data_IF_636094573692
#
_entry.id   IF_636094573692
#
_cell.length_a   1.000
_cell.length_b   1.000
_cell.length_c   1.000
_cell.angle_alpha   90.00
_cell.angle_beta   90.00
_cell.angle_gamma   90.00
#
_symmetry.space_group_name_H-M   'P 1'
#
loop_
_entity.id
_entity.type
_entity.pdbx_description
1 polymer ?
#
# COMPACT_ATOMS: atom_id res chain seq x y z
N UNK A 1 -16.48 -35.92 6.71
CA UNK A 1 -16.52 -34.52 5.67
C UNK A 1 -15.97 -34.40 4.99
N UNK A 2 -16.46 -33.19 3.72
CA UNK A 2 -15.03 -32.83 2.69
C UNK A 2 -15.64 -31.51 3.06
N UNK A 3 -14.06 -30.76 3.65
CA UNK A 3 -14.06 -29.82 3.73
C UNK A 3 -13.58 -29.03 2.24
N UNK A 4 -14.50 -28.86 1.81
CA UNK A 4 -14.28 -28.00 0.67
C UNK A 4 -13.81 -26.49 0.93
N UNK A 5 -12.84 -25.91 1.04
CA UNK A 5 -12.58 -25.01 1.08
C UNK A 5 -13.15 -23.61 0.18
N UNK A 6 -13.47 -22.57 0.39
CA UNK A 6 -14.26 -22.03 -0.86
C UNK A 6 -12.65 -20.95 -1.57
N UNK A 7 -12.71 -21.62 -2.85
CA UNK A 7 -11.89 -20.73 -3.91
C UNK A 7 -11.56 -19.24 -3.53
N UNK A 8 -10.29 -18.84 -3.72
CA UNK A 8 -10.19 -17.39 -3.47
C UNK A 8 -10.61 -16.39 -4.40
N UNK A 9 -11.69 -15.66 -4.03
CA UNK A 9 -12.35 -14.64 -5.04
C UNK A 9 -11.10 -14.10 -5.99
N UNK A 10 -11.17 -14.29 -7.15
CA UNK A 10 -10.56 -13.25 -8.37
C UNK A 10 -10.76 -11.75 -8.04
N UNK A 11 -9.49 -10.76 -8.78
CA UNK A 11 -9.08 -9.69 -8.29
C UNK A 11 -10.03 -9.08 -9.86
N UNK A 12 -11.20 -8.42 -9.41
CA UNK A 12 -11.84 -7.90 -10.38
C UNK A 12 -11.18 -6.09 -11.05
N UNK A 13 -11.54 -6.11 -11.85
CA UNK A 13 -10.36 -4.42 -12.30
C UNK A 13 -11.18 -3.34 -11.94
N UNK A 14 -12.26 -3.44 -11.39
CA UNK A 14 -12.59 -2.20 -10.72
C UNK A 14 -11.69 -2.22 -9.43
N UNK A 15 -11.78 -3.38 -8.57
CA UNK A 15 -10.69 -3.85 -7.52
C UNK A 15 -9.33 -3.25 -7.54
N UNK A 16 -8.92 -3.54 -9.07
CA UNK A 16 -7.43 -3.46 -9.22
C UNK A 16 -7.30 -1.62 -9.70
N UNK A 17 -8.49 -0.96 -9.92
CA UNK A 17 -8.54 0.75 -10.15
C UNK A 17 -8.41 1.46 -8.85
N UNK A 18 -9.21 0.84 -8.19
CA UNK A 18 -9.52 1.72 -6.40
C UNK A 18 -7.77 0.76 -6.09
N UNK A 19 -7.06 0.13 -5.74
CA UNK A 19 -6.03 -0.42 -5.11
C UNK A 19 -4.87 0.71 -6.19
N UNK A 20 -5.06 1.08 -7.42
CA UNK A 20 -4.14 2.34 -8.16
C UNK A 20 -4.60 3.59 -7.61
N UNK A 21 -5.38 3.34 -7.47
CA UNK A 21 -6.02 5.21 -6.88
C UNK A 21 -5.17 5.30 -5.28
N UNK A 22 -5.48 4.00 -4.56
CA UNK A 22 -4.64 4.02 -3.25
C UNK A 22 -3.04 4.35 -3.26
N UNK A 23 -1.98 3.69 -4.37
CA UNK A 23 -1.06 3.66 -4.33
C UNK A 23 -0.55 5.43 -5.47
N UNK A 24 -1.45 5.92 -5.74
CA UNK A 24 -1.21 7.51 -6.18
C UNK A 24 -1.23 8.18 -5.12
N UNK A 25 -2.41 8.33 -4.10
CA UNK A 25 -2.68 9.08 -3.02
C UNK A 25 -1.66 8.67 -2.00
N UNK A 26 -0.91 7.28 -1.88
CA UNK A 26 0.03 7.49 -0.85
C UNK A 26 1.32 7.98 -1.59
N UNK A 27 1.98 7.47 -2.86
CA UNK A 27 2.60 8.06 -3.53
C UNK A 27 2.89 9.26 -3.69
N UNK A 28 1.68 9.84 -3.82
CA UNK A 28 1.61 11.73 -3.75
C UNK A 28 2.35 12.41 -1.64
N UNK A 29 1.80 11.80 -1.05
CA UNK A 29 2.08 12.24 0.20
C UNK A 29 3.63 11.60 0.97
N UNK A 30 4.44 11.11 -0.18
CA UNK A 30 5.84 10.70 0.07
C UNK A 30 6.72 11.66 -0.94
N UNK A 31 6.28 12.83 -1.57
CA UNK A 31 7.05 13.77 -2.39
C UNK A 31 6.02 15.35 -1.63
N UNK A 32 7.74 16.18 -2.11
CA UNK A 32 7.32 17.78 -2.29
C UNK A 32 6.51 17.92 -3.41
N UNK A 33 6.84 17.23 -4.11
CA UNK A 33 6.72 18.03 -6.00
C UNK A 33 4.94 17.28 -6.08
N UNK A 34 4.06 17.17 -5.13
CA UNK A 34 2.95 16.48 -5.38
C UNK A 34 2.21 16.83 -6.61
N UNK A 35 2.56 17.85 -7.30
CA UNK A 35 1.85 18.21 -8.67
C UNK A 35 2.41 17.95 -9.92
N UNK A 36 4.21 17.49 -9.62
CA UNK A 36 4.70 16.91 -10.55
C UNK A 36 4.67 15.24 -10.89
N UNK A 37 3.31 15.12 -12.37
CA UNK A 37 3.34 13.35 -12.51
C UNK A 37 4.12 12.58 -12.23
N UNK A 38 5.43 12.98 -12.71
CA UNK A 38 6.51 12.17 -12.75
C UNK A 38 7.66 11.72 -11.43
N UNK A 39 7.34 12.58 -10.66
CA UNK A 39 7.56 12.68 -9.30
C UNK A 39 6.43 11.81 -8.50
N UNK A 40 5.58 11.68 -8.51
CA UNK A 40 4.16 10.79 -8.07
C UNK A 40 4.38 9.69 -8.73
N UNK A 41 4.75 9.11 -9.84
CA UNK A 41 4.39 8.14 -11.19
C UNK A 41 5.83 7.23 -10.10
N UNK A 42 7.20 7.76 -10.09
CA UNK A 42 8.20 7.04 -9.60
C UNK A 42 7.92 6.81 -7.98
N UNK A 43 7.53 7.35 -7.39
CA UNK A 43 7.20 6.96 -5.97
C UNK A 43 5.83 5.51 -6.20
N UNK A 44 4.73 5.90 -7.05
CA UNK A 44 4.12 5.10 -6.85
C UNK A 44 4.30 3.58 -7.66
N UNK A 45 5.33 3.54 -8.15
CA UNK A 45 5.84 2.11 -9.01
C UNK A 45 5.90 0.87 -8.32
N UNK A 46 7.01 1.38 -7.12
CA UNK A 46 7.08 0.41 -6.31
C UNK A 46 5.62 -0.63 -5.62
N UNK A 47 4.73 0.30 -5.19
CA UNK A 47 3.19 0.36 -4.62
C UNK A 47 2.29 -0.67 -5.33
N UNK A 48 2.48 -0.06 -6.66
CA UNK A 48 1.58 -1.05 -7.33
C UNK A 48 2.05 -2.16 -7.54
N UNK A 49 3.89 -2.09 -7.84
CA UNK A 49 4.09 -3.32 -7.98
C UNK A 49 3.66 -4.58 -6.40
N UNK A 50 3.84 -4.02 -5.17
CA UNK A 50 3.43 -4.90 -3.92
C UNK A 50 1.92 -5.18 -4.37
N UNK A 51 1.00 -4.21 -4.84
CA UNK A 51 -0.23 -4.64 -4.64
C UNK A 51 -0.86 -5.23 -5.74
N UNK A 52 0.03 -5.34 -7.34
CA UNK A 52 -0.16 -6.06 -7.99
C UNK A 52 0.01 -7.67 -7.69
N UNK A 53 1.05 -7.60 -7.51
CA UNK A 53 1.29 -9.24 -6.62
C UNK A 53 0.26 -9.84 -5.52
N UNK A 54 -0.75 -8.96 -5.24
CA UNK A 54 -2.11 -9.88 -4.54
C UNK A 54 -2.22 -11.27 -5.38
N UNK A 55 -2.41 -12.12 -4.53
CA UNK A 55 -2.69 -13.33 -5.32
C UNK A 55 -4.75 -13.73 -4.85
N UNK A 56 -5.45 -12.75 -4.62
CA UNK A 56 -6.76 -12.71 -4.13
C UNK A 56 -7.56 -11.47 -4.04
N UNK A 57 -8.68 -11.59 -3.68
CA UNK A 57 -9.12 -10.04 -3.25
C UNK A 57 -9.07 -9.82 -1.60
N UNK A 58 -8.57 -10.54 -0.77
CA UNK A 58 -8.44 -11.23 0.45
C UNK A 58 -7.48 -10.71 0.75
N UNK A 59 -6.07 -11.20 -0.12
CA UNK A 59 -4.84 -10.21 0.10
C UNK A 59 -4.80 -9.07 -0.89
N UNK A 60 -5.29 -8.79 -1.26
CA UNK A 60 -5.02 -7.24 -1.69
C UNK A 60 -5.44 -6.29 -0.47
N UNK A 61 -7.40 -6.87 -0.03
CA UNK A 61 -7.09 -6.19 0.78
C UNK A 61 -6.69 -5.70 2.08
N UNK A 62 -5.56 -6.76 2.63
CA UNK A 62 -4.99 -6.94 3.67
C UNK A 62 -3.54 -5.64 3.55
N UNK A 63 -2.95 -6.29 1.97
CA UNK A 63 -2.25 -5.29 1.59
C UNK A 63 -2.74 -3.82 1.62
N UNK A 64 -3.54 -3.45 0.94
CA UNK A 64 -4.48 -2.41 0.92
C UNK A 64 -4.75 -1.57 2.87
N UNK A 65 -5.12 -2.38 3.76
CA UNK A 65 -4.84 -2.29 5.19
C UNK A 65 -3.64 -1.96 5.94
N UNK A 66 -3.04 -2.26 5.12
CA UNK A 66 -1.39 -2.41 5.97
C UNK A 66 -1.14 -0.74 5.36
N UNK A 67 -0.77 -0.62 3.73
CA UNK A 67 -0.23 0.32 3.17
C UNK A 67 -0.99 1.79 3.89
N UNK A 68 -2.25 1.43 4.17
CA UNK A 68 -2.90 3.07 4.57
C UNK A 68 -2.87 2.91 6.45
N UNK A 69 -2.83 2.26 6.81
CA UNK A 69 -2.50 1.98 8.12
C UNK A 69 -0.97 2.59 8.19
N UNK A 70 0.25 2.49 7.48
CA UNK A 70 1.28 3.12 7.50
C UNK A 70 1.23 4.08 6.57
N UNK A 71 0.45 4.89 5.96
CA UNK A 71 0.23 6.02 5.50
C UNK A 71 -0.54 7.13 6.58
N UNK A 72 -0.99 6.39 7.35
CA UNK A 72 -1.35 7.16 8.63
C UNK A 72 -0.42 7.98 9.33
N UNK A 73 0.35 6.71 9.94
CA UNK A 73 1.68 6.44 10.72
C UNK A 73 2.37 7.64 10.01
N UNK A 74 2.83 7.66 8.83
CA UNK A 74 3.84 8.84 8.29
C UNK A 74 3.35 10.09 8.12
N UNK A 75 1.94 10.33 7.69
CA UNK A 75 1.26 11.30 7.96
C UNK A 75 1.15 12.36 8.86
N UNK A 76 1.09 10.69 10.14
CA UNK A 76 0.55 11.85 11.78
C UNK A 76 1.98 11.40 12.93
N UNK A 77 3.41 11.62 11.68
CA UNK A 77 4.60 11.45 12.88
C UNK A 77 4.33 12.81 13.77
N UNK A 78 4.68 12.84 15.12
CA UNK A 78 4.79 13.52 16.35
C UNK A 78 5.49 14.26 16.48
N UNK A 79 6.38 14.49 15.37
CA UNK A 79 7.13 15.35 15.32
C UNK A 79 6.69 16.98 14.28
N UNK A 80 6.61 17.67 15.11
CA UNK A 80 5.95 18.81 14.08
C UNK A 80 7.10 19.86 13.20
N UNK A 81 8.58 19.46 13.48
CA UNK A 81 9.47 19.65 12.95
C UNK A 81 10.17 19.37 11.91
N UNK A 82 9.40 17.65 11.41
CA UNK A 82 10.38 16.75 10.67
C UNK A 82 9.24 15.88 10.10
N UNK A 83 8.19 16.60 9.73
CA UNK A 83 6.54 15.96 8.95
C UNK A 83 6.98 16.89 7.17
N UNK A 84 8.19 15.97 6.80
CA UNK A 84 9.28 16.42 5.62
C UNK A 84 8.24 14.65 4.79
N UNK A 85 7.22 15.08 3.46
CA UNK A 85 7.61 13.84 2.67
C UNK A 85 8.84 12.61 2.59
N UNK A 86 9.12 11.56 3.06
CA UNK A 86 10.43 10.83 3.09
C UNK A 86 10.95 10.87 1.91
N UNK A 87 10.21 10.81 0.63
CA UNK A 87 11.01 10.82 -0.95
C UNK A 87 11.44 9.01 -1.09
N UNK A 88 11.02 8.24 -0.01
CA UNK A 88 11.34 7.07 0.15
C UNK A 88 10.66 5.83 0.22
N UNK A 89 10.02 5.13 -1.29
CA UNK A 89 8.74 4.25 -1.16
C UNK A 89 9.32 3.07 -1.00
N UNK A 90 10.57 2.72 -0.64
CA UNK A 90 10.85 1.31 -0.30
C UNK A 90 10.86 1.29 1.14
N UNK A 91 10.91 2.64 1.93
CA UNK A 91 11.27 2.67 3.66
C UNK A 91 9.33 2.38 4.03
N UNK A 92 8.59 3.13 2.87
CA UNK A 92 6.88 2.82 3.00
C UNK A 92 6.48 1.66 3.37
N UNK A 93 6.94 0.81 2.29
CA UNK A 93 6.92 -0.23 2.02
C UNK A 93 7.41 -1.27 2.83
N UNK A 94 8.48 -1.69 3.13
CA UNK A 94 9.20 -1.89 4.59
C UNK A 94 7.83 -1.80 5.91
N UNK A 95 7.58 -0.84 5.85
CA UNK A 95 6.86 -0.63 6.76
C UNK A 95 5.74 -1.36 7.03
N UNK A 96 5.06 -0.72 5.67
CA UNK A 96 3.69 -1.30 5.44
C UNK A 96 3.85 -3.01 5.16
N UNK A 97 4.89 -3.59 4.86
CA UNK A 97 5.10 -5.23 4.84
C UNK A 97 5.26 -5.41 5.70
N UNK A 98 5.53 -4.94 7.07
CA UNK A 98 5.54 -5.46 8.63
C UNK A 98 4.28 -5.88 9.20
N UNK A 99 3.62 -4.16 9.16
CA UNK A 99 2.39 -4.27 9.14
C UNK A 99 1.43 -5.31 8.37
N UNK A 100 1.11 -5.71 7.21
CA UNK A 100 0.82 -7.23 6.59
C UNK A 100 1.09 -8.48 7.34
N UNK A 101 2.13 -8.34 7.80
CA UNK A 101 2.82 -9.77 7.71
C UNK A 101 2.35 -10.06 9.43
N UNK A 102 1.92 -8.64 9.80
CA UNK A 102 1.10 -8.80 11.39
C UNK A 102 -0.24 -8.98 11.15
N UNK A 103 -1.12 -8.75 10.32
CA UNK A 103 -1.95 -8.85 9.90
C UNK A 103 -2.56 -10.48 9.84
N UNK A 104 -1.45 -11.11 9.03
CA UNK A 104 -1.31 -12.57 8.23
C UNK A 104 -0.73 -13.21 8.91
N UNK A 105 0.72 -13.40 10.08
CA UNK A 105 0.66 -14.35 11.08
C UNK A 105 1.80 -14.49 10.26
N UNK A 106 2.60 -13.61 8.94
CA UNK A 106 3.75 -14.11 8.19
C UNK A 106 4.81 -13.34 9.21
N UNK A 107 5.57 -13.77 10.15
CA UNK A 107 6.40 -12.89 10.83
C UNK A 107 8.04 -13.59 10.15
#
# INVERSE_FOLDING_TARGET
MKNTYPTPAPISEHTRAHARADALAWASSLTKERHNPLSVIGNAEPIFEWLEAALDTKDLTLRRRAGHQQWINDDRGDDPDDVGPDDDPAAFLMRAAALYGAMTGVF
#
